data_IF_407690044623
#
_entry.id   IF_407690044623
#
_cell.length_a   1.000
_cell.length_b   1.000
_cell.length_c   1.000
_cell.angle_alpha   90.00
_cell.angle_beta   90.00
_cell.angle_gamma   90.00
#
_symmetry.space_group_name_H-M   'P 1'
#
loop_
_entity.id
_entity.type
_entity.pdbx_description
1 polymer ?
#
# COMPACT_ATOMS: atom_id res chain seq x y z
N UNK A 1 -25.32 -15.04 3.56
CA UNK A 1 -24.22 -14.33 3.42
C UNK A 1 -22.69 -14.92 3.92
N UNK A 2 -22.02 -15.02 3.54
CA UNK A 2 -20.11 -15.26 3.78
C UNK A 2 -19.85 -15.17 5.10
N UNK A 3 -19.33 -16.03 6.07
CA UNK A 3 -18.73 -15.28 7.01
C UNK A 3 -17.70 -13.74 7.22
N UNK A 4 -16.94 -14.27 5.84
CA UNK A 4 -16.28 -12.55 5.57
C UNK A 4 -16.83 -11.87 5.02
N UNK A 5 -17.99 -11.76 4.58
CA UNK A 5 -19.11 -10.39 4.46
C UNK A 5 -19.53 -9.66 5.69
N UNK A 6 -19.69 -11.02 6.28
CA UNK A 6 -20.02 -10.20 8.18
C UNK A 6 -18.84 -9.55 8.96
N UNK A 7 -17.47 -9.99 8.84
CA UNK A 7 -16.62 -10.15 9.72
C UNK A 7 -15.94 -8.53 8.77
N UNK A 8 -15.98 -8.00 7.41
CA UNK A 8 -15.90 -6.91 7.32
C UNK A 8 -17.14 -5.54 7.46
N UNK A 9 -18.12 -5.96 7.31
CA UNK A 9 -19.24 -4.97 7.76
C UNK A 9 -19.20 -4.77 9.62
N UNK A 10 -18.83 -5.69 10.07
CA UNK A 10 -18.58 -5.56 11.16
C UNK A 10 -17.41 -4.39 11.66
N UNK A 11 -16.28 -5.06 11.04
CA UNK A 11 -15.25 -3.85 11.02
C UNK A 11 -15.39 -1.75 10.40
N UNK A 12 -16.15 -2.16 9.45
CA UNK A 12 -16.80 -1.26 8.70
C UNK A 12 -17.72 -0.15 9.74
N UNK A 13 -18.65 -0.51 10.41
CA UNK A 13 -19.03 -0.49 11.60
C UNK A 13 -18.30 -0.05 12.72
N UNK A 14 -17.59 -0.25 12.77
CA UNK A 14 -16.38 -0.31 13.73
C UNK A 14 -15.39 1.12 13.35
N UNK A 15 -15.64 1.60 12.51
CA UNK A 15 -15.23 2.62 11.95
C UNK A 15 -13.28 2.24 10.96
N UNK A 16 -13.42 0.69 10.48
CA UNK A 16 -12.22 0.56 9.66
C UNK A 16 -12.18 0.91 8.56
N UNK A 17 -11.45 1.26 7.71
CA UNK A 17 -10.92 1.64 6.31
C UNK A 17 -11.17 0.41 5.34
N UNK A 18 -11.95 0.90 4.07
CA UNK A 18 -11.54 -0.09 2.80
C UNK A 18 -11.39 0.90 1.61
N UNK A 19 -9.85 0.97 1.77
CA UNK A 19 -9.81 1.60 0.47
C UNK A 19 -9.53 0.76 -0.68
N UNK A 20 -9.63 0.91 -2.06
CA UNK A 20 -9.31 -0.42 -3.10
C UNK A 20 -8.01 -0.13 -3.12
N UNK A 21 -7.48 -1.44 -3.65
CA UNK A 21 -5.78 -1.43 -4.23
C UNK A 21 -5.36 -2.26 -5.45
N UNK A 22 -4.79 -1.15 -5.68
CA UNK A 22 -4.40 -1.34 -7.38
C UNK A 22 -3.11 -2.48 -7.45
N UNK A 23 -3.49 -3.26 -7.48
CA UNK A 23 -2.00 -4.40 -8.12
C UNK A 23 -1.49 -4.80 -8.99
N UNK A 24 -0.15 -4.88 -8.97
CA UNK A 24 0.78 -5.45 -9.79
C UNK A 24 1.30 -6.38 -10.18
N UNK A 25 1.38 -6.95 -11.12
CA UNK A 25 2.75 -8.64 -11.06
C UNK A 25 3.40 -8.06 -12.36
N UNK A 26 4.89 -7.73 -11.89
CA UNK A 26 5.68 -7.23 -13.37
C UNK A 26 6.38 -9.02 -13.38
N UNK A 27 6.61 -8.87 -14.41
CA UNK A 27 6.78 -9.87 -15.02
C UNK A 27 8.58 -9.55 -15.52
N UNK A 28 9.57 -9.46 -15.33
CA UNK A 28 11.01 -9.52 -16.09
C UNK A 28 11.88 -10.61 -16.29
N UNK A 29 11.29 -11.73 -16.00
CA UNK A 29 12.19 -12.78 -16.78
C UNK A 29 12.78 -13.03 -17.86
N UNK A 30 12.30 -11.74 -18.68
CA UNK A 30 13.07 -11.28 -19.86
C UNK A 30 13.23 -9.88 -20.19
N UNK A 31 14.51 -9.29 -19.61
CA UNK A 31 14.60 -7.70 -19.28
C UNK A 31 14.36 -6.71 -20.47
N UNK A 32 14.48 -8.05 -21.86
CA UNK A 32 14.17 -7.05 -23.87
C UNK A 32 12.88 -6.48 -23.46
N UNK A 33 11.91 -7.65 -22.77
CA UNK A 33 10.24 -7.68 -22.53
C UNK A 33 9.86 -7.60 -21.29
N UNK A 34 9.42 -6.72 -20.74
CA UNK A 34 8.61 -6.10 -19.57
C UNK A 34 7.65 -6.70 -19.69
N UNK A 35 6.99 -7.23 -19.11
CA UNK A 35 4.98 -7.24 -18.65
C UNK A 35 4.71 -6.85 -17.31
N UNK A 36 4.06 -5.94 -17.41
CA UNK A 36 3.17 -5.69 -16.14
C UNK A 36 1.42 -6.53 -16.75
N UNK A 37 0.99 -6.26 -15.43
CA UNK A 37 -0.18 -7.11 -16.01
C UNK A 37 -0.88 -6.71 -14.08
N UNK A 38 -2.39 -5.88 -14.37
CA UNK A 38 -3.01 -5.70 -13.82
C UNK A 38 -3.23 -6.69 -12.69
N UNK A 39 -3.40 -7.09 -11.15
CA UNK A 39 -3.58 -7.66 -10.62
C UNK A 39 -4.93 -7.62 -9.69
N UNK A 40 -6.03 -8.47 -9.44
CA UNK A 40 -7.18 -8.04 -8.72
C UNK A 40 -6.73 -8.41 -7.47
N UNK A 41 -6.23 -7.05 -6.42
CA UNK A 41 -6.33 -7.89 -4.57
C UNK A 41 -7.61 -7.86 -4.25
N UNK A 42 -8.80 -7.13 -4.86
CA UNK A 42 -10.18 -6.93 -4.13
C UNK A 42 -10.72 -8.25 -4.70
N UNK A 43 -10.57 -9.18 -5.35
CA UNK A 43 -11.23 -9.98 -5.88
C UNK A 43 -12.30 -11.02 -4.13
N UNK A 44 -13.04 -11.57 -4.67
CA UNK A 44 -13.53 -12.04 -3.25
C UNK A 44 -13.32 -13.26 -2.79
N UNK A 45 -12.44 -14.04 -3.29
CA UNK A 45 -11.18 -15.07 -2.53
C UNK A 45 -10.27 -14.17 -1.90
N UNK A 46 -9.75 -12.92 -2.19
CA UNK A 46 -8.54 -12.01 -1.50
C UNK A 46 -9.00 -11.47 -0.42
N UNK A 47 -10.62 -11.22 -0.24
CA UNK A 47 -11.34 -10.49 0.49
C UNK A 47 -10.93 -11.55 2.16
N UNK A 48 -12.16 -12.66 1.26
CA UNK A 48 -12.02 -13.91 2.13
C UNK A 48 -10.52 -14.17 3.32
N UNK A 49 -9.73 -14.16 2.65
CA UNK A 49 -8.11 -14.50 3.38
C UNK A 49 -7.72 -13.81 4.22
N UNK A 50 -7.94 -12.32 3.76
CA UNK A 50 -7.68 -10.92 4.43
C UNK A 50 -8.87 -10.99 5.60
N UNK A 51 -9.73 -10.94 5.43
CA UNK A 51 -10.72 -10.96 6.96
C UNK A 51 -10.26 -12.07 7.65
N UNK A 52 -9.98 -13.63 7.77
CA UNK A 52 -9.64 -14.49 8.55
C UNK A 52 -8.72 -14.13 8.95
N UNK A 53 -7.30 -13.15 8.07
CA UNK A 53 -6.36 -12.56 8.68
C UNK A 53 -6.33 -11.77 10.27
N UNK A 54 -7.47 -10.87 9.73
CA UNK A 54 -7.68 -9.51 10.59
C UNK A 54 -7.94 -10.38 11.38
N UNK A 55 -9.15 -11.29 11.77
CA UNK A 55 -9.48 -11.74 12.64
C UNK A 55 -8.47 -12.69 13.55
N UNK A 56 -7.80 -13.15 12.64
CA UNK A 56 -6.85 -14.16 13.56
C UNK A 56 -6.20 -13.39 14.50
N UNK A 57 -4.80 -11.95 14.02
CA UNK A 57 -4.68 -11.28 14.28
C UNK A 57 -5.48 -10.32 15.58
N UNK A 58 -6.49 -10.10 15.38
CA UNK A 58 -7.23 -9.79 16.66
C UNK A 58 -7.80 -10.43 17.54
N UNK A 59 -7.85 -11.55 17.64
CA UNK A 59 -7.95 -12.38 18.60
C UNK A 59 -6.38 -12.68 19.46
N UNK A 60 -5.67 -12.69 18.10
CA UNK A 60 -4.56 -12.80 19.25
C UNK A 60 -3.67 -11.44 19.77
N UNK A 61 -4.30 -10.34 19.51
CA UNK A 61 -3.99 -9.20 20.61
C UNK A 61 -4.72 -9.27 21.68
N UNK A 62 -6.18 -9.54 21.80
CA UNK A 62 -6.76 -9.80 22.63
C UNK A 62 -6.29 -11.05 23.52
N UNK A 63 -5.85 -11.97 23.23
CA UNK A 63 -5.61 -12.85 23.95
C UNK A 63 -4.62 -12.34 24.79
N UNK A 64 -3.09 -11.70 24.02
CA UNK A 64 -2.68 -11.48 24.96
C UNK A 64 -2.55 -10.07 25.91
N UNK A 65 -3.33 -9.33 25.95
CA UNK A 65 -3.61 -8.24 26.36
C UNK A 65 -5.12 -8.54 27.61
N UNK A 66 -5.93 -9.60 27.25
CA UNK A 66 -6.33 -10.39 28.72
C UNK A 66 -5.46 -11.24 29.24
N UNK A 67 -4.77 -11.66 28.87
CA UNK A 67 -3.53 -12.42 29.75
C UNK A 67 -2.73 -11.80 30.47
N UNK A 68 -2.78 -10.56 29.99
CA UNK A 68 -1.26 -9.66 30.41
C UNK A 68 0.05 -10.05 30.39
N UNK A 69 0.36 -11.12 28.99
CA UNK A 69 1.38 -11.39 28.09
C UNK A 69 2.34 -10.33 27.42
N UNK A 70 3.35 -10.70 27.72
CA UNK A 70 4.75 -9.59 26.45
C UNK A 70 3.60 -10.05 25.25
N UNK A 71 4.18 -9.05 24.64
CA UNK A 71 3.96 -9.12 23.10
C UNK A 71 4.08 -8.05 22.24
N UNK A 72 4.12 -8.01 21.03
CA UNK A 72 4.35 -7.14 20.24
C UNK A 72 2.95 -6.57 19.42
N UNK A 73 2.23 -5.56 19.59
CA UNK A 73 1.47 -4.72 19.20
C UNK A 73 1.51 -3.85 17.64
N UNK A 74 0.47 -3.67 16.82
CA UNK A 74 0.26 -2.97 16.28
C UNK A 74 -0.63 -2.35 16.26
N UNK A 75 -0.39 -0.66 16.74
CA UNK A 75 -1.44 0.43 16.81
C UNK A 75 -1.57 1.34 15.72
N UNK A 76 -2.33 1.79 15.15
CA UNK A 76 -2.75 3.13 14.35
C UNK A 76 -3.28 4.20 15.14
N UNK A 77 -3.20 5.04 14.74
CA UNK A 77 -3.74 6.70 15.24
C UNK A 77 -5.24 6.62 14.38
N UNK A 78 -6.05 7.14 14.88
CA UNK A 78 -7.17 7.97 14.20
C UNK A 78 -7.18 8.76 13.05
N UNK A 79 -7.53 8.17 12.18
CA UNK A 79 -7.35 8.88 10.65
C UNK A 79 -8.73 10.73 10.83
N UNK A 80 -8.50 11.34 10.12
CA UNK A 80 -8.99 12.38 9.58
C UNK A 80 -9.77 12.71 8.66
N UNK A 81 -10.93 12.90 8.19
CA UNK A 81 -11.35 13.12 6.56
C UNK A 81 -11.04 14.75 6.14
N UNK A 82 -10.02 14.82 5.51
CA UNK A 82 -9.79 16.03 4.77
C UNK A 82 -10.42 16.49 3.75
N UNK A 83 -10.77 15.75 2.88
CA UNK A 83 -11.83 16.13 1.75
C UNK A 83 -13.21 15.40 1.98
N UNK A 84 -14.40 16.26 1.77
CA UNK A 84 -15.84 15.61 1.55
C UNK A 84 -15.56 14.35 0.64
N UNK A 85 -16.43 13.59 0.84
CA UNK A 85 -16.96 12.29 -0.31
C UNK A 85 -18.17 12.82 -0.51
N UNK A 86 -17.99 12.58 -1.53
CA UNK A 86 -19.45 12.71 -2.15
C UNK A 86 -19.98 11.28 -2.57
N UNK A 87 -21.71 11.75 -2.59
CA UNK A 87 -22.78 11.08 -2.72
C UNK A 87 -22.01 9.83 -3.35
N UNK A 88 -21.72 8.48 -3.68
CA UNK A 88 -21.61 7.68 -4.63
C UNK A 88 -19.80 7.62 -4.64
N UNK A 89 -19.61 8.19 -4.11
CA UNK A 89 -17.82 8.33 -4.28
C UNK A 89 -17.29 7.02 -3.34
N UNK A 90 -16.53 6.72 -4.24
CA UNK A 90 -14.98 5.38 -3.44
C UNK A 90 -14.17 6.55 -2.22
N UNK A 91 -13.99 6.02 -1.11
CA UNK A 91 -12.79 6.79 -0.58
C UNK A 91 -11.67 6.41 -0.85
N UNK A 92 -10.66 7.02 -1.13
CA UNK A 92 -9.70 6.76 -1.36
C UNK A 92 -8.10 7.56 -0.29
N UNK A 93 -7.19 7.66 -0.54
CA UNK A 93 -5.91 8.32 0.44
C UNK A 93 -6.08 9.49 0.14
N UNK A 94 -6.60 10.21 -0.89
CA UNK A 94 -6.95 11.68 -0.73
C UNK A 94 -8.03 12.36 0.10
N UNK A 95 -8.63 11.63 0.52
CA UNK A 95 -10.03 12.09 1.57
C UNK A 95 -9.76 11.95 2.61
N UNK A 96 -8.40 11.22 3.39
CA UNK A 96 -7.70 11.05 4.74
C UNK A 96 -6.40 11.53 4.74
N UNK A 97 -6.31 12.02 6.04
CA UNK A 97 -5.15 12.09 6.56
C UNK A 97 -4.97 10.90 7.55
N UNK A 98 -3.74 9.86 7.35
CA UNK A 98 -3.75 8.96 8.47
C UNK A 98 -2.58 8.76 8.41
N UNK A 99 -1.96 8.23 9.75
CA UNK A 99 -0.95 8.14 9.99
C UNK A 99 -0.04 6.42 10.04
N UNK A 100 1.37 6.24 9.58
CA UNK A 100 1.65 4.96 9.75
C UNK A 100 1.96 4.02 11.05
N UNK A 101 0.98 2.67 10.58
CA UNK A 101 1.26 2.02 12.30
C UNK A 101 2.34 1.68 12.86
N UNK A 102 2.06 1.60 14.11
CA UNK A 102 3.31 1.77 15.11
C UNK A 102 3.48 0.35 15.48
N UNK A 103 4.65 -0.25 15.89
CA UNK A 103 4.92 -1.05 16.49
C UNK A 103 5.22 -0.88 18.14
N UNK A 104 4.51 -1.76 19.31
CA UNK A 104 4.82 -1.25 20.78
C UNK A 104 4.40 -2.35 21.32
N UNK A 105 5.01 -2.56 22.64
CA UNK A 105 4.48 -3.38 23.44
C UNK A 105 2.80 -3.27 24.71
N UNK A 106 2.65 -1.60 24.45
CA UNK A 106 1.79 -1.21 24.96
C UNK A 106 0.93 -1.28 23.89
N UNK A 107 -0.47 -1.70 23.93
CA UNK A 107 -1.68 -2.01 23.26
C UNK A 107 -2.29 -1.08 23.04
N UNK A 108 -2.33 -0.42 21.61
CA UNK A 108 -3.08 0.43 20.93
C UNK A 108 -4.04 -0.19 20.08
N UNK A 109 -5.08 0.62 19.91
CA UNK A 109 -6.39 0.80 18.88
C UNK A 109 -5.63 0.55 17.07
N UNK A 110 -5.95 -0.18 16.00
CA UNK A 110 -5.55 -0.22 15.09
C UNK A 110 -6.74 0.85 14.18
N UNK A 111 -6.90 2.33 14.27
CA UNK A 111 -7.90 2.77 13.48
C UNK A 111 -8.22 2.26 12.06
N UNK A 112 -7.45 2.34 10.87
CA UNK A 112 -8.03 1.55 9.51
C UNK A 112 -8.00 0.11 9.66
N UNK A 113 -7.92 -0.68 10.62
CA UNK A 113 -8.43 -2.12 11.03
C UNK A 113 -9.55 -1.81 11.89
N UNK A 114 -10.32 -0.73 12.65
CA UNK A 114 -11.37 -0.89 13.12
C UNK A 114 -11.03 -2.09 14.87
N UNK A 115 -10.26 -2.24 15.11
CA UNK A 115 -9.20 -3.32 15.63
C UNK A 115 -8.86 -2.86 17.08
N UNK A 116 -9.48 -3.18 18.33
CA UNK A 116 -8.93 -2.44 19.54
C UNK A 116 -8.04 -2.88 19.82
N UNK A 117 -7.68 -3.84 19.61
CA UNK A 117 -6.23 -5.18 19.85
C UNK A 117 -5.88 -5.79 18.71
N UNK A 118 -4.25 -5.56 17.96
CA UNK A 118 -4.30 -6.09 16.90
C UNK A 118 -2.41 -6.32 16.76
N UNK A 119 -2.76 -7.77 16.64
CA UNK A 119 -0.91 -8.33 16.93
C UNK A 119 -0.94 -9.24 15.63
N UNK A 120 -0.16 -9.18 15.02
CA UNK A 120 0.57 -9.45 13.79
C UNK A 120 1.02 -11.18 13.83
N UNK A 121 0.36 -12.68 13.30
CA UNK A 121 1.08 -13.95 14.02
C UNK A 121 0.59 -14.85 12.52
N UNK A 122 0.18 -14.39 11.72
CA UNK A 122 -0.34 -14.97 10.25
C UNK A 122 0.80 -14.88 9.49
N UNK A 123 2.10 -14.97 9.64
CA UNK A 123 3.37 -14.68 8.34
C UNK A 123 4.30 -15.29 9.24
N UNK A 124 4.23 -16.28 9.99
CA UNK A 124 5.47 -16.45 10.55
C UNK A 124 7.50 -16.74 9.67
N UNK A 125 6.99 -17.63 8.35
CA UNK A 125 7.97 -17.56 7.20
C UNK A 125 8.41 -16.80 6.89
N UNK A 126 7.67 -15.45 6.85
CA UNK A 126 8.47 -14.17 6.17
C UNK A 126 8.31 -12.64 6.91
N UNK A 127 7.98 -12.98 8.13
CA UNK A 127 7.83 -12.03 9.03
C UNK A 127 8.91 -12.17 10.39
N UNK A 128 9.71 -11.62 10.81
CA UNK A 128 10.19 -12.20 12.28
C UNK A 128 9.24 -11.66 13.19
N UNK A 129 8.36 -10.91 12.98
CA UNK A 129 7.56 -9.92 14.36
C UNK A 129 6.71 -11.18 14.65
N UNK A 130 5.76 -11.81 12.91
CA UNK A 130 4.61 -12.79 13.17
C UNK A 130 5.53 -14.16 14.08
N UNK A 131 6.40 -15.02 13.87
CA UNK A 131 7.40 -15.40 14.46
C UNK A 131 7.49 -15.45 15.83
N UNK A 132 8.31 -14.73 16.51
CA UNK A 132 7.66 -13.79 17.77
C UNK A 132 6.57 -13.71 18.59
N UNK A 133 5.93 -13.60 17.72
CA UNK A 133 4.36 -13.46 18.28
C UNK A 133 3.84 -15.06 18.75
N UNK A 134 4.46 -16.06 17.49
CA UNK A 134 3.84 -17.51 17.70
C UNK A 134 4.67 -17.99 18.62
N UNK A 135 5.80 -17.54 19.16
CA UNK A 135 6.95 -18.34 19.92
C UNK A 135 6.18 -17.54 21.58
N UNK A 136 5.97 -16.70 21.58
CA UNK A 136 5.17 -16.06 23.10
C UNK A 136 4.05 -16.71 23.05
N UNK A 137 2.96 -16.84 21.82
CA UNK A 137 1.63 -17.19 22.37
C UNK A 137 2.13 -18.88 22.63
N UNK A 138 2.68 -19.54 21.95
CA UNK A 138 2.94 -20.99 22.40
C UNK A 138 3.54 -21.42 23.93
N UNK A 139 4.05 -20.58 24.24
CA UNK A 139 4.47 -20.71 25.68
C UNK A 139 3.11 -19.87 26.98
N UNK A 140 2.59 -18.66 26.25
CA UNK A 140 1.16 -18.79 26.97
C UNK A 140 0.18 -19.30 26.86
N UNK A 141 -0.12 -19.88 26.32
CA UNK A 141 -1.00 -21.63 25.80
C UNK A 141 -0.25 -22.57 26.78
N UNK A 142 0.91 -23.03 26.62
CA UNK A 142 1.40 -23.96 27.12
C UNK A 142 1.70 -23.30 29.35
N UNK A 143 1.06 -22.19 29.30
CA UNK A 143 1.39 -21.61 30.47
C UNK A 143 2.71 -21.60 31.08
N UNK A 144 3.35 -21.05 30.04
CA UNK A 144 5.21 -20.92 30.73
C UNK A 144 5.12 -19.63 30.70
N UNK A 145 6.48 -18.91 31.12
CA UNK A 145 7.07 -18.21 31.45
C UNK A 145 6.80 -17.29 29.79
N UNK A 146 7.34 -16.03 29.56
CA UNK A 146 7.64 -15.39 28.30
C UNK A 146 8.87 -16.14 28.28
N UNK A 147 9.24 -16.35 26.81
CA UNK A 147 10.46 -16.26 26.23
C UNK A 147 11.27 -14.85 26.06
N UNK A 148 10.69 -14.19 25.90
CA UNK A 148 11.41 -13.06 25.63
C UNK A 148 10.80 -11.98 26.30
N UNK A 149 11.50 -11.13 27.25
CA UNK A 149 11.50 -10.57 28.15
C UNK A 149 11.26 -8.77 27.31
N UNK A 150 10.24 -8.44 28.17
CA UNK A 150 9.69 -6.92 27.41
C UNK A 150 10.79 -6.06 26.95
N UNK A 151 11.55 -5.70 27.49
CA UNK A 151 12.89 -4.80 26.95
C UNK A 151 13.50 -6.02 25.74
N UNK A 152 13.36 -7.07 25.76
CA UNK A 152 13.51 -7.54 24.47
C UNK A 152 12.81 -7.22 23.25
N UNK A 153 11.05 -7.43 23.59
CA UNK A 153 10.41 -6.91 22.36
C UNK A 153 10.31 -5.59 22.76
N UNK A 154 10.90 -4.55 22.87
CA UNK A 154 10.77 -2.78 22.94
C UNK A 154 11.85 -2.53 21.83
N UNK A 155 12.73 -3.09 22.35
CA UNK A 155 13.87 -3.12 21.54
C UNK A 155 14.27 -3.86 19.55
N UNK A 156 13.13 -4.82 19.91
CA UNK A 156 13.00 -5.47 18.66
C UNK A 156 11.87 -4.49 17.83
N UNK A 157 10.72 -4.00 18.35
CA UNK A 157 9.48 -3.32 17.80
C UNK A 157 10.47 -1.94 17.32
N UNK A 158 11.32 -1.33 17.58
CA UNK A 158 11.95 -0.41 16.91
C UNK A 158 12.73 -1.15 16.02
N UNK A 159 13.38 -2.01 15.82
CA UNK A 159 14.26 -2.43 14.97
C UNK A 159 13.34 -3.00 13.58
N UNK A 160 12.38 -3.16 14.19
CA UNK A 160 11.45 -3.52 13.33
C UNK A 160 10.97 -3.09 12.11
N UNK A 161 10.40 -1.55 12.91
CA UNK A 161 10.22 -0.51 12.02
C UNK A 161 10.81 0.18 11.51
N UNK A 162 12.27 0.69 11.99
CA UNK A 162 13.41 0.87 11.11
C UNK A 162 13.30 0.24 9.91
N UNK A 163 13.63 -1.19 10.14
CA UNK A 163 14.04 -1.58 8.72
C UNK A 163 13.28 -1.99 7.68
N UNK A 164 11.69 -1.78 8.10
CA UNK A 164 10.76 -1.76 7.31
C UNK A 164 10.70 -0.49 6.45
N UNK A 165 10.99 0.63 7.02
CA UNK A 165 10.47 1.85 6.56
C UNK A 165 11.91 1.53 5.05
N UNK A 166 13.09 1.30 5.04
CA UNK A 166 14.17 0.47 4.14
C UNK A 166 13.89 -0.28 3.13
N UNK A 167 13.13 -1.19 4.07
CA UNK A 167 12.95 -2.51 3.14
C UNK A 167 11.73 -2.31 1.69
N UNK A 168 10.51 -1.55 2.30
CA UNK A 168 9.29 -0.60 1.54
C UNK A 168 10.07 0.72 0.94
N UNK A 169 11.27 0.91 1.03
CA UNK A 169 12.13 2.43 0.07
C UNK A 169 12.56 1.68 -1.00
N UNK A 170 13.47 0.37 -0.85
CA UNK A 170 14.39 -0.21 -1.21
C UNK A 170 12.98 -1.25 -2.14
N UNK A 171 12.19 -1.53 -2.11
CA UNK A 171 10.95 -1.99 -3.47
C UNK A 171 10.28 -0.85 -3.87
N UNK A 172 9.93 0.34 -3.28
CA UNK A 172 9.43 1.11 -4.35
C UNK A 172 10.31 1.54 -5.56
N UNK A 173 11.87 1.90 -4.89
CA UNK A 173 12.53 1.90 -5.98
C UNK A 173 12.81 0.81 -7.23
N UNK A 174 12.35 -0.28 -6.86
CA UNK A 174 12.87 -1.60 -7.41
C UNK A 174 11.38 -1.20 -8.39
N UNK A 175 10.53 -1.60 -7.69
CA UNK A 175 9.33 -1.16 -8.59
C UNK A 175 9.46 -0.04 -9.57
N UNK A 176 9.42 0.83 -9.29
CA UNK A 176 9.60 2.40 -9.97
C UNK A 176 10.12 1.68 -11.20
N UNK A 177 11.93 1.56 -10.94
CA UNK A 177 12.77 1.13 -12.04
C UNK A 177 12.09 0.34 -13.30
N UNK A 178 11.87 -1.02 -12.82
CA UNK A 178 10.66 -1.60 -13.65
C UNK A 178 9.86 -1.21 -14.35
N UNK A 179 9.14 -0.47 -13.39
CA UNK A 179 7.63 0.77 -14.37
C UNK A 179 8.61 1.26 -15.34
N UNK A 180 9.61 2.23 -14.87
CA UNK A 180 10.04 3.15 -16.00
C UNK A 180 10.66 2.47 -16.89
N UNK A 181 11.37 0.86 -16.73
CA UNK A 181 12.06 0.46 -18.49
C UNK A 181 10.88 -0.36 -18.80
N UNK A 182 9.44 -0.90 -18.38
CA UNK A 182 8.46 -0.97 -19.32
C UNK A 182 7.77 0.52 -19.90
N UNK A 183 7.75 1.56 -19.44
CA UNK A 183 7.55 2.45 -20.22
C UNK A 183 8.86 2.92 -21.19
N UNK A 184 9.66 2.68 -21.51
CA UNK A 184 11.04 2.68 -22.09
C UNK A 184 11.00 1.79 -23.48
N UNK A 185 10.15 0.91 -23.16
CA UNK A 185 9.71 -0.51 -24.27
C UNK A 185 8.59 0.23 -24.96
N UNK A 186 7.61 1.34 -24.26
CA UNK A 186 6.90 1.60 -25.04
C UNK A 186 6.04 2.86 -25.22
N UNK A 187 7.21 3.49 -25.86
CA UNK A 187 6.90 4.88 -26.58
C UNK A 187 6.57 5.00 -27.46
N UNK A 188 6.19 6.46 -27.92
CA UNK A 188 5.29 6.42 -29.46
C UNK A 188 3.81 6.19 -28.73
N UNK A 189 3.46 6.02 -27.24
CA UNK A 189 2.04 5.62 -27.08
C UNK A 189 2.04 6.66 -26.43
N UNK A 190 -0.09 6.96 -26.47
CA UNK A 190 -0.57 8.07 -25.33
C UNK A 190 -0.77 7.63 -23.80
N UNK A 191 -0.69 8.04 -22.65
CA UNK A 191 -0.68 7.78 -21.48
C UNK A 191 -1.84 8.91 -20.88
N UNK A 192 -2.93 8.14 -20.30
CA UNK A 192 -3.69 9.36 -19.81
C UNK A 192 -3.47 9.65 -18.12
N UNK A 193 -3.07 10.89 -17.87
CA UNK A 193 -2.26 11.42 -16.69
C UNK A 193 -3.04 12.26 -15.97
N UNK A 194 -2.89 11.88 -14.38
CA UNK A 194 -3.24 12.63 -13.71
C UNK A 194 -2.75 13.75 -12.89
N UNK A 195 -2.42 14.97 -13.03
CA UNK A 195 -1.80 16.05 -12.49
C UNK A 195 -2.22 15.96 -11.10
N UNK A 196 -1.14 15.75 -9.74
CA UNK A 196 -0.93 15.25 -8.92
C UNK A 196 -0.80 16.91 -7.90
N UNK A 197 -0.23 17.33 -8.14
CA UNK A 197 0.04 18.68 -7.71
C UNK A 197 1.64 19.27 -8.21
N UNK A 198 1.78 20.77 -7.99
CA UNK A 198 2.81 21.67 -8.77
C UNK A 198 3.95 21.71 -7.62
N UNK A 199 5.07 21.65 -8.67
CA UNK A 199 6.58 21.41 -7.56
C UNK A 199 7.23 22.71 -7.21
N UNK A 200 8.22 22.87 -7.28
CA UNK A 200 9.09 23.95 -6.76
C UNK A 200 9.55 23.72 -8.14
N UNK A 201 10.28 24.53 -8.57
CA UNK A 201 11.07 24.86 -10.25
C UNK A 201 10.24 24.38 -11.06
N UNK A 202 9.24 25.23 -11.41
CA UNK A 202 8.35 24.51 -12.31
C UNK A 202 8.06 23.22 -12.76
N UNK A 203 8.19 22.67 -12.08
CA UNK A 203 8.23 21.01 -12.02
C UNK A 203 6.85 20.64 -11.59
N UNK A 204 6.02 19.91 -12.45
CA UNK A 204 4.45 19.50 -11.67
C UNK A 204 4.70 17.62 -11.58
N UNK A 205 4.15 17.04 -10.92
CA UNK A 205 4.09 15.77 -10.28
C UNK A 205 2.93 15.13 -11.22
N UNK A 206 3.14 14.18 -11.87
CA UNK A 206 1.98 13.23 -12.66
C UNK A 206 2.10 11.98 -12.30
N UNK A 207 0.70 11.32 -12.29
CA UNK A 207 0.55 10.20 -11.93
C UNK A 207 -0.14 9.27 -13.50
N UNK A 208 0.42 8.38 -13.90
CA UNK A 208 -0.25 7.44 -14.78
C UNK A 208 -1.01 6.33 -14.06
N UNK A 209 -2.26 6.38 -14.33
CA UNK A 209 -3.38 6.04 -12.90
C UNK A 209 -3.43 4.56 -13.48
N UNK A 210 -3.16 4.33 -14.37
CA UNK A 210 -3.47 2.89 -15.07
C UNK A 210 -1.79 1.96 -14.72
N UNK A 211 -1.46 2.64 -14.81
CA UNK A 211 0.67 2.27 -14.16
C UNK A 211 0.68 2.12 -12.56
N UNK A 212 0.08 3.18 -11.65
CA UNK A 212 0.06 3.46 -10.17
C UNK A 212 1.68 3.96 -10.24
N UNK A 213 1.84 4.88 -11.48
CA UNK A 213 3.09 5.50 -11.52
C UNK A 213 3.67 6.70 -11.59
N UNK A 214 4.15 7.20 -10.60
CA UNK A 214 4.30 8.71 -10.03
C UNK A 214 5.71 8.88 -10.64
N UNK A 215 5.68 10.37 -11.84
CA UNK A 215 6.65 11.03 -12.19
C UNK A 215 7.04 12.74 -11.94
N UNK A 216 7.66 13.31 -12.30
CA UNK A 216 7.88 14.76 -12.15
C UNK A 216 8.61 15.28 -13.32
N UNK A 217 8.11 16.08 -14.32
CA UNK A 217 8.49 16.48 -15.55
C UNK A 217 8.17 18.23 -15.42
N UNK A 218 9.04 18.80 -16.20
CA UNK A 218 8.65 20.13 -16.27
C UNK A 218 7.83 20.79 -17.69
N UNK A 219 7.65 22.21 -17.55
CA UNK A 219 6.94 22.76 -18.91
C UNK A 219 5.44 22.35 -18.73
N UNK A 220 4.92 22.16 -17.41
CA UNK A 220 3.56 21.96 -17.33
C UNK A 220 2.81 22.92 -16.42
N UNK A 221 3.40 23.70 -15.58
CA UNK A 221 3.44 24.31 -14.40
C UNK A 221 2.25 25.25 -14.32
N UNK A 222 1.23 25.41 -15.70
CA UNK A 222 0.33 25.86 -15.64
C UNK A 222 -0.92 24.90 -15.34
N UNK A 223 -1.23 23.89 -15.15
CA UNK A 223 -1.99 22.34 -15.53
C UNK A 223 -2.57 22.72 -13.54
N UNK A 224 -4.02 22.68 -13.44
CA UNK A 224 -4.86 22.18 -12.35
C UNK A 224 -4.39 21.02 -11.56
N UNK A 225 -4.11 21.23 -10.00
CA UNK A 225 -4.04 19.66 -9.58
C UNK A 225 -5.54 18.66 -9.83
N UNK A 226 -5.54 17.60 -10.08
CA UNK A 226 -6.74 16.56 -10.28
C UNK A 226 -7.27 16.92 -11.35
N UNK A 227 -6.63 17.72 -12.74
CA UNK A 227 -6.83 17.56 -13.88
C UNK A 227 -6.35 16.53 -14.47
N UNK A 228 -6.60 15.59 -15.54
CA UNK A 228 -6.57 14.91 -16.54
C UNK A 228 -6.27 15.41 -17.42
N UNK A 229 -5.15 14.97 -18.44
CA UNK A 229 -4.30 15.40 -19.73
C UNK A 229 -3.70 13.96 -20.55
N UNK A 230 -3.77 14.04 -21.60
CA UNK A 230 -3.48 12.90 -22.54
C UNK A 230 -1.84 13.64 -22.92
N UNK A 231 -1.30 12.39 -22.66
CA UNK A 231 0.45 12.69 -22.73
C UNK A 231 0.86 11.55 -23.63
N UNK A 232 1.70 12.25 -25.06
CA UNK A 232 1.94 11.54 -25.46
C UNK A 232 4.22 11.08 -25.32
N UNK A 233 3.94 9.85 -24.79
CA UNK A 233 5.92 9.03 -24.37
C UNK A 233 6.20 9.37 -25.17
N UNK A 234 6.86 10.30 -25.46
CA UNK A 234 8.45 10.13 -26.92
C UNK A 234 9.57 9.58 -26.27
N UNK A 235 10.16 9.70 -24.73
CA UNK A 235 11.51 8.96 -24.85
C UNK A 235 11.44 8.68 -23.66
N UNK A 236 12.19 7.87 -22.88
CA UNK A 236 12.46 7.21 -21.53
C UNK A 236 14.14 6.91 -21.14
N UNK A 237 14.79 8.07 -20.37
CA UNK A 237 16.10 7.90 -19.76
C UNK A 237 15.68 7.59 -18.54
N UNK A 238 16.92 6.13 -18.27
CA UNK A 238 16.55 5.86 -16.80
C UNK A 238 17.74 6.25 -16.17
N UNK A 239 18.28 6.88 -16.47
CA UNK A 239 19.52 7.37 -15.29
C UNK A 239 20.55 8.80 -15.94
N UNK A 240 19.99 9.70 -15.15
CA UNK A 240 18.56 10.55 -14.48
C UNK A 240 17.57 10.06 -14.99
N UNK A 241 16.36 9.71 -14.16
CA UNK A 241 15.45 9.09 -14.93
C UNK A 241 14.72 10.48 -15.22
N UNK A 242 14.36 10.57 -16.76
CA UNK A 242 13.70 11.45 -17.41
C UNK A 242 12.53 11.14 -18.49
N UNK A 243 11.84 11.56 -18.03
CA UNK A 243 10.32 11.06 -19.20
C UNK A 243 10.57 12.66 -20.30
N UNK A 244 10.29 12.35 -21.29
CA UNK A 244 10.19 13.17 -22.62
C UNK A 244 8.98 13.09 -23.18
N UNK A 245 7.70 14.25 -22.71
CA UNK A 245 6.19 14.02 -22.75
C UNK A 245 5.73 15.30 -23.69
N UNK A 246 5.11 14.96 -24.26
CA UNK A 246 4.03 16.13 -25.05
C UNK A 246 2.95 15.64 -24.54
N UNK A 247 1.80 16.94 -24.98
CA UNK A 247 0.68 17.34 -24.72
C UNK A 247 0.12 16.52 -26.70
N UNK A 248 -0.85 15.39 -26.10
CA UNK A 248 -1.74 15.08 -27.40
C UNK A 248 -3.17 15.66 -27.22
N UNK A 249 -3.97 15.92 -28.50
CA UNK A 249 -5.28 15.73 -28.24
C UNK A 249 -5.85 14.77 -28.45
N UNK A 250 -6.68 14.07 -28.69
CA UNK A 250 -7.61 13.15 -28.78
C UNK A 250 -7.61 12.24 -30.47
N UNK A 251 -7.17 13.57 -31.38
CA UNK A 251 -7.32 13.22 -32.90
C UNK A 251 -6.37 12.79 -33.54
N UNK A 252 -4.81 12.72 -32.77
CA UNK A 252 -3.61 12.61 -33.22
C UNK A 252 -3.77 11.39 -33.36
N UNK A 253 -3.40 10.13 -34.10
CA UNK A 253 -3.87 8.69 -34.64
C UNK A 253 -2.37 7.70 -33.74
N UNK A 254 -1.82 8.62 -32.40
CA UNK A 254 -1.22 7.52 -31.84
C UNK A 254 -1.98 6.49 -30.92
N UNK A 255 -1.40 5.29 -30.71
CA UNK A 255 -2.49 4.42 -29.84
C UNK A 255 -1.96 4.93 -28.40
N UNK A 256 -3.10 4.82 -27.66
CA UNK A 256 -3.78 4.55 -26.13
C UNK A 256 -2.64 3.10 -25.75
N UNK A 257 -1.85 3.84 -24.48
CA UNK A 257 -1.59 2.50 -23.84
C UNK A 257 -3.12 2.15 -23.44
N UNK A 258 -3.21 0.51 -23.60
CA UNK A 258 -4.16 -0.17 -22.79
C UNK A 258 -3.71 -1.76 -22.63
N UNK A 259 -4.23 -2.17 -21.34
CA UNK A 259 -4.03 -3.86 -20.79
C UNK A 259 -5.09 -3.90 -21.81
N UNK A 260 -4.80 -4.67 -22.91
CA UNK A 260 -5.37 -5.76 -23.99
C UNK A 260 -4.46 -6.38 -24.39
N UNK A 261 -4.86 -7.80 -24.13
CA UNK A 261 -4.27 -9.46 -23.83
C UNK A 261 -3.12 -9.95 -25.02
#
# INVERSE_FOLDING_TARGET
QLCSEKLKKSRLEEGALNLARRGFEIEVSDPERILINPLDRNSPANQIIEELAVLVNRETGKLFHNESFPGIYRGQAPYELVKELKPDEEMTLEHISIEAAKLSTVAEAHAGLGCEFYMQSTSPIRRFLDLVTQIQLRAMLDKQEPVFAEEQLIRWAELIQTRQREYNRAEREVVHYWKSRYLQQHTNLTYLTRVRRQLPQKRTEFEIPELDYVFSTGGFDKLEPESEILLLLEEVQLEPLRLKLRPCESDQDFQRHSWSK
#
